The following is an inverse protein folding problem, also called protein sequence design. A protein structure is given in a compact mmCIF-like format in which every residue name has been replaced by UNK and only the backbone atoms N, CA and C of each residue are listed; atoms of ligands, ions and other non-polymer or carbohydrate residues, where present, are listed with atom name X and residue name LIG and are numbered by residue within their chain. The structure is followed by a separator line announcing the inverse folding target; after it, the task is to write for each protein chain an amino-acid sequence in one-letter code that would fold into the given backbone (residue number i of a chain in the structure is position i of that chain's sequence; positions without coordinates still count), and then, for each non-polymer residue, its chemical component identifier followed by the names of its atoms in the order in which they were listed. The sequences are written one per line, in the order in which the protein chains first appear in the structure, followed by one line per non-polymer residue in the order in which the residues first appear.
data_IF_066873930859
#
_entry.id   IF_066873930859
#
_cell.length_a   1.000
_cell.length_b   1.000
_cell.length_c   1.000
_cell.angle_alpha   90.00
_cell.angle_beta   90.00
_cell.angle_gamma   90.00
#
_symmetry.space_group_name_H-M   'P 1'
#
loop_
_entity.id
_entity.type
_entity.pdbx_description
1 polymer ?
#
# COMPACT_ATOMS: atom_id res chain seq x y z
N UNK A 1 53.29 -26.41 -11.25
CA UNK A 1 52.13 -25.97 -11.86
C UNK A 1 50.72 -26.36 -10.40
N UNK A 2 50.69 -24.46 -9.98
CA UNK A 2 49.72 -24.54 -9.02
C UNK A 2 48.39 -24.33 -9.40
N UNK A 3 47.44 -24.93 -9.53
CA UNK A 3 46.29 -25.03 -10.04
C UNK A 3 45.32 -24.35 -8.81
N UNK A 4 45.20 -22.79 -9.26
CA UNK A 4 44.42 -22.14 -8.49
C UNK A 4 42.85 -22.35 -8.43
N UNK A 5 41.84 -22.96 -7.44
CA UNK A 5 40.57 -22.74 -7.67
C UNK A 5 39.96 -21.89 -7.03
N UNK A 6 39.37 -20.52 -8.12
CA UNK A 6 38.15 -19.85 -7.87
C UNK A 6 37.61 -20.35 -6.98
N UNK A 7 37.41 -20.42 -5.84
CA UNK A 7 36.36 -20.10 -5.26
C UNK A 7 35.30 -19.02 -5.56
N UNK A 8 34.08 -19.59 -6.64
CA UNK A 8 32.78 -19.12 -6.98
C UNK A 8 32.68 -18.70 -4.84
N UNK A 9 32.62 -17.77 -4.89
CA UNK A 9 32.13 -16.76 -3.45
C UNK A 9 30.28 -16.88 -3.91
N UNK A 10 29.88 -17.62 -3.02
CA UNK A 10 28.13 -17.40 -3.27
C UNK A 10 27.59 -16.36 -2.14
N UNK A 11 27.64 -15.18 -3.25
CA UNK A 11 26.78 -13.70 -2.87
C UNK A 11 25.79 -14.46 -1.77
N UNK A 12 25.93 -13.37 -0.70
CA UNK A 12 25.07 -13.69 -0.01
C UNK A 12 23.65 -13.58 -0.35
N UNK A 13 22.49 -14.83 -0.85
CA UNK A 13 21.49 -14.46 -1.22
C UNK A 13 20.23 -14.14 -0.21
N UNK A 14 20.69 -14.03 0.93
CA UNK A 14 19.90 -13.58 2.33
C UNK A 14 19.82 -12.08 1.78
N UNK A 15 20.70 -11.59 1.73
CA UNK A 15 20.11 -9.98 1.72
C UNK A 15 19.30 -9.37 0.67
N UNK A 16 19.17 -9.86 -0.90
CA UNK A 16 18.32 -9.70 -1.92
C UNK A 16 16.68 -10.16 -1.68
N UNK A 17 16.98 -11.11 -0.89
CA UNK A 17 15.42 -12.02 -0.34
C UNK A 17 14.55 -10.70 0.20
N UNK A 18 15.40 -10.48 0.98
CA UNK A 18 15.08 -9.09 1.83
C UNK A 18 14.15 -7.76 1.28
N UNK A 19 15.01 -7.65 0.64
CA UNK A 19 14.93 -6.55 0.14
C UNK A 19 13.65 -6.60 -1.28
N UNK A 20 13.70 -7.79 -2.13
CA UNK A 20 11.87 -8.24 -2.69
C UNK A 20 11.13 -8.58 -1.37
N UNK A 21 11.14 -9.29 -0.56
CA UNK A 21 10.48 -9.47 0.43
C UNK A 21 9.65 -7.71 1.03
N UNK A 22 10.44 -7.06 1.48
CA UNK A 22 9.86 -5.16 1.29
C UNK A 22 9.05 -5.12 0.21
N UNK A 23 10.09 -4.83 -0.58
CA UNK A 23 8.90 -4.35 -2.11
C UNK A 23 7.40 -5.18 -2.44
N UNK A 24 7.96 -6.53 -2.08
CA UNK A 24 6.49 -7.27 -2.58
C UNK A 24 5.29 -6.92 -1.14
N UNK A 25 6.13 -6.51 -0.25
CA UNK A 25 4.97 -6.31 0.52
C UNK A 25 3.82 -4.94 0.77
N UNK A 26 5.24 -3.87 0.38
CA UNK A 26 4.60 -2.94 -0.36
C UNK A 26 3.58 -2.36 -1.85
N UNK A 27 4.09 -3.25 -2.20
CA UNK A 27 3.03 -3.45 -3.76
C UNK A 27 1.82 -4.96 -3.38
N UNK A 28 1.89 -5.10 -2.58
CA UNK A 28 0.57 -6.09 -2.00
C UNK A 28 -0.21 -5.36 -1.19
N UNK A 29 0.16 -3.96 -0.77
CA UNK A 29 -0.58 -3.16 0.21
C UNK A 29 -0.85 -2.22 -0.26
N UNK A 30 -0.08 -1.98 -1.11
CA UNK A 30 -1.28 -0.85 -2.64
C UNK A 30 -2.18 -1.59 -3.09
N UNK A 31 -1.78 -2.40 -3.54
CA UNK A 31 -2.87 -3.44 -4.69
C UNK A 31 -3.89 -3.72 -3.51
N UNK A 32 -3.71 -3.94 -2.34
CA UNK A 32 -5.14 -4.28 -1.32
C UNK A 32 -5.75 -2.86 -1.11
N UNK A 33 -5.23 -1.99 -1.05
CA UNK A 33 -5.62 -0.35 -0.37
C UNK A 33 -6.28 -0.28 -1.96
N UNK A 34 -5.55 -0.56 -2.91
CA UNK A 34 -6.82 -0.20 -4.51
C UNK A 34 -8.11 -0.39 -4.44
N UNK A 35 -7.92 -1.81 -3.92
CA UNK A 35 -9.17 -3.05 -3.97
C UNK A 35 -10.37 -2.60 -3.26
N UNK A 36 -9.87 -2.22 -1.66
CA UNK A 36 -10.17 -1.90 -0.39
C UNK A 36 -11.26 -0.10 -1.02
N UNK A 37 -10.51 0.91 -1.51
CA UNK A 37 -11.16 1.82 -2.28
C UNK A 37 -12.12 1.37 -3.33
N UNK A 38 -11.56 0.71 -4.28
CA UNK A 38 -12.78 0.06 -5.25
C UNK A 38 -13.99 -0.13 -4.93
N UNK A 39 -13.89 -1.39 -3.82
CA UNK A 39 -15.12 -1.96 -3.10
C UNK A 39 -15.81 -1.00 -2.63
N UNK A 40 -15.41 -0.21 -1.74
CA UNK A 40 -16.04 0.58 -1.32
C UNK A 40 -16.95 1.54 -2.40
N UNK A 41 -16.29 2.02 -3.41
CA UNK A 41 -17.01 2.97 -4.45
C UNK A 41 -18.00 2.18 -5.02
N UNK A 42 -17.90 0.70 -5.63
CA UNK A 42 -18.85 -0.55 -5.86
C UNK A 42 -19.93 -0.49 -5.11
N UNK A 43 -19.69 -0.40 -3.57
CA UNK A 43 -20.73 -0.94 -2.79
C UNK A 43 -21.61 0.50 -2.75
N UNK A 44 -20.87 1.74 -2.55
CA UNK A 44 -21.71 3.10 -2.81
C UNK A 44 -22.63 3.28 -3.77
N UNK A 45 -21.66 2.77 -5.27
CA UNK A 45 -22.74 2.82 -6.07
C UNK A 45 -24.09 1.30 -6.38
N UNK A 46 -23.65 0.35 -5.64
CA UNK A 46 -25.22 -0.22 -5.55
C UNK A 46 -25.89 0.18 -4.57
N UNK A 47 -25.47 1.08 -3.48
CA UNK A 47 -26.62 1.67 -2.95
C UNK A 47 -27.20 2.94 -3.37
N UNK A 48 -26.64 3.84 -4.25
CA UNK A 48 -27.15 4.57 -4.90
C UNK A 48 -27.66 4.84 -6.22
N UNK A 49 -27.21 3.78 -6.91
CA UNK A 49 -27.69 3.31 -8.20
C UNK A 49 -26.67 4.70 -9.37
N UNK A 50 -25.37 4.99 -8.80
CA UNK A 50 -24.57 5.90 -9.45
C UNK A 50 -22.82 6.21 -8.93
N UNK A 51 -22.08 5.97 -10.17
CA UNK A 51 -21.01 5.82 -9.71
C UNK A 51 -20.88 7.29 -9.03
N UNK A 52 -20.16 7.51 -7.84
CA UNK A 52 -19.56 9.17 -7.37
C UNK A 52 -18.91 8.51 -5.94
N UNK A 53 -18.15 9.55 -5.70
CA UNK A 53 -17.08 9.54 -4.50
C UNK A 53 -18.04 10.15 -3.13
N UNK A 54 -18.76 8.94 -2.42
CA UNK A 54 -19.49 9.31 -1.15
C UNK A 54 -18.78 10.28 -0.16
N UNK A 55 -19.85 11.23 0.44
CA UNK A 55 -19.32 11.64 1.94
C UNK A 55 -19.97 11.70 2.94
N UNK A 56 -19.00 11.65 4.21
CA UNK A 56 -19.82 12.05 5.43
C UNK A 56 -20.86 12.72 5.47
N UNK A 57 -22.08 12.22 5.74
CA UNK A 57 -23.28 12.83 6.07
C UNK A 57 -23.58 12.99 4.55
N UNK A 58 -23.33 12.35 3.33
CA UNK A 58 -24.13 12.32 2.02
C UNK A 58 -25.68 12.30 2.01
N UNK A 59 -26.09 13.06 1.27
CA UNK A 59 -27.99 13.02 1.54
C UNK A 59 -28.30 11.78 0.91
N UNK A 60 -27.45 11.55 -0.22
CA UNK A 60 -27.62 10.18 -1.00
C UNK A 60 -27.55 8.81 -0.29
N UNK A 61 -26.70 8.81 0.83
CA UNK A 61 -26.78 7.65 1.43
C UNK A 61 -27.34 7.53 2.87
N UNK A 62 -27.88 9.09 2.93
CA UNK A 62 -28.46 9.29 4.45
C UNK A 62 -29.24 8.48 5.35
N UNK A 63 -28.95 7.75 6.00
CA UNK A 63 -29.89 6.50 6.61
C UNK A 63 -29.90 5.31 5.98
N UNK A 64 -29.08 4.77 4.88
CA UNK A 64 -28.77 3.70 4.98
C UNK A 64 -27.63 3.24 5.43
N UNK A 65 -28.34 2.01 6.02
CA UNK A 65 -26.73 1.33 7.32
C UNK A 65 -26.09 0.63 6.16
N UNK A 66 -24.52 1.75 5.89
CA UNK A 66 -23.26 1.28 4.74
C UNK A 66 -22.58 0.34 5.02
N UNK A 67 -23.02 -0.46 6.91
CA UNK A 67 -22.31 -1.31 6.96
C UNK A 67 -23.18 -2.90 6.83
N UNK A 68 -24.01 -2.03 6.86
CA UNK A 68 -25.63 -3.30 7.22
C UNK A 68 -25.40 -4.22 6.03
N UNK A 69 -25.03 -5.68 6.37
CA UNK A 69 -25.03 -6.42 5.43
C UNK A 69 -23.69 -6.39 4.69
N UNK A 70 -22.95 -5.66 4.79
CA UNK A 70 -21.70 -5.45 4.21
C UNK A 70 -20.10 -6.15 4.82
N UNK A 71 -20.12 -7.40 4.94
CA UNK A 71 -19.29 -8.17 5.95
C UNK A 71 -17.73 -8.25 5.39
N UNK A 72 -17.60 -7.16 4.44
CA UNK A 72 -16.28 -6.70 4.53
C UNK A 72 -15.96 -5.02 4.74
N UNK A 73 -16.96 -3.91 5.17
CA UNK A 73 -16.69 -2.59 5.72
C UNK A 73 -15.55 -2.96 6.50
N UNK A 74 -15.54 -3.52 7.93
CA UNK A 74 -14.98 -3.44 8.54
C UNK A 74 -13.32 -3.70 8.16
N UNK A 75 -12.71 -4.62 7.70
CA UNK A 75 -11.58 -5.10 7.02
C UNK A 75 -11.42 -4.00 6.18
N UNK A 76 -12.28 -3.62 5.40
CA UNK A 76 -11.85 -2.92 4.19
C UNK A 76 -11.23 -0.94 4.91
N UNK A 77 -12.54 -0.68 5.97
CA UNK A 77 -12.57 0.64 6.66
C UNK A 77 -11.48 0.30 7.04
N UNK A 78 -10.50 -0.53 7.82
CA UNK A 78 -9.16 -1.01 8.70
C UNK A 78 -8.16 -0.60 7.67
N UNK A 79 -8.05 -1.02 6.34
CA UNK A 79 -7.11 -0.70 5.68
C UNK A 79 -6.96 0.56 5.03
N UNK A 80 -8.11 1.12 4.63
CA UNK A 80 -7.91 2.52 4.09
C UNK A 80 -8.04 3.32 5.23
N UNK A 81 -8.05 3.43 6.33
CA UNK A 81 -7.46 4.49 7.59
C UNK A 81 -6.07 4.40 7.83
N UNK A 82 -5.69 2.75 8.23
CA UNK A 82 -4.25 3.06 8.35
C UNK A 82 -3.49 2.74 7.51
N UNK A 83 -3.20 2.95 5.87
CA UNK A 83 -2.92 3.67 4.66
C UNK A 83 -1.91 4.65 4.78
N UNK A 84 -2.23 5.56 5.30
CA UNK A 84 -1.21 7.18 5.72
C UNK A 84 -0.13 5.99 6.65
N UNK A 85 -0.59 5.52 7.55
CA UNK A 85 0.86 4.95 8.62
C UNK A 85 1.01 4.07 7.97
N UNK A 86 0.39 3.09 7.62
CA UNK A 86 1.76 1.66 6.70
C UNK A 86 2.57 2.47 5.88
N UNK A 87 1.88 3.46 4.88
CA UNK A 87 3.05 4.09 3.45
C UNK A 87 3.79 4.91 4.13
N UNK A 88 3.62 5.63 4.94
CA UNK A 88 5.02 6.48 6.20
C UNK A 88 5.59 5.82 6.51
N UNK A 89 5.02 4.57 7.34
CA UNK A 89 6.26 3.50 7.85
C UNK A 89 7.20 2.87 6.43
N UNK A 90 6.33 2.94 5.35
CA UNK A 90 6.51 2.08 4.31
C UNK A 90 8.26 2.58 3.84
N UNK A 91 7.77 4.01 3.65
CA UNK A 91 8.65 4.97 3.03
C UNK A 91 9.43 5.27 4.04
N UNK A 92 9.68 5.06 5.32
CA UNK A 92 10.88 5.34 5.79
C UNK A 92 11.87 4.09 5.93
N UNK A 93 11.02 2.90 6.19
CA UNK A 93 12.09 1.41 5.76
C UNK A 93 12.88 1.69 4.68
N UNK A 94 11.54 1.46 3.44
CA UNK A 94 12.61 1.73 2.16
C UNK A 94 13.69 2.70 2.28
N UNK A 95 13.43 4.44 2.48
CA UNK A 95 14.78 5.56 2.79
C UNK A 95 16.01 4.32 3.53
N UNK A 96 15.78 4.11 4.86
CA UNK A 96 16.73 3.52 5.60
C UNK A 96 17.52 1.93 4.42
N UNK A 97 16.65 1.39 3.79
CA UNK A 97 17.29 0.46 3.28
C UNK A 97 18.08 1.24 2.51
N UNK A 98 17.54 2.15 1.26
CA UNK A 98 18.64 2.88 0.55
C UNK A 98 19.17 3.49 1.28
N UNK A 99 19.68 4.09 2.53
CA UNK A 99 20.63 4.58 2.76
C UNK A 99 21.52 4.15 3.25
N UNK A 100 21.75 2.11 3.54
CA UNK A 100 22.62 1.11 3.65
C UNK A 100 23.06 0.86 2.95
N UNK A 101 22.27 0.61 2.10
CA UNK A 101 22.29 -0.10 0.67
C UNK A 101 23.39 0.37 -0.58
N UNK A 102 23.53 1.62 0.13
CA UNK A 102 24.20 2.39 -1.00
C UNK A 102 25.63 2.91 -0.04
N UNK A 103 25.67 2.86 1.04
CA UNK A 103 26.79 2.83 1.80
C UNK A 103 27.66 1.60 1.35
N UNK A 104 27.13 0.44 1.34
CA UNK A 104 27.57 -1.22 0.66
C UNK A 104 27.89 -1.52 -0.35
N UNK A 105 28.25 -0.35 -1.16
CA UNK A 105 27.56 -0.27 -2.92
C UNK A 105 26.68 -0.73 -3.38
N UNK A 106 25.81 -1.79 -3.17
CA UNK A 106 24.97 -2.42 -3.48
C UNK A 106 23.90 -1.86 -4.92
N UNK A 107 23.70 -2.87 -5.96
CA UNK A 107 23.38 -2.69 -7.40
C UNK A 107 21.41 -2.74 -7.34
N UNK A 108 21.30 -3.03 -5.77
CA UNK A 108 19.70 -3.11 -6.05
C UNK A 108 18.66 -1.92 -5.75
N UNK A 109 19.63 -0.98 -6.58
CA UNK A 109 18.75 0.10 -5.76
C UNK A 109 17.52 0.61 -6.56
N UNK A 110 16.97 0.05 -8.41
CA UNK A 110 15.86 0.06 -8.32
C UNK A 110 14.83 -0.81 -8.12
N UNK A 111 15.06 -2.04 -7.24
CA UNK A 111 13.60 -2.67 -6.80
C UNK A 111 13.38 -1.53 -5.46
N UNK A 112 13.99 -1.25 -4.80
CA UNK A 112 14.44 -0.05 -3.76
C UNK A 112 13.85 0.82 -4.14
N UNK A 113 13.41 1.90 -5.66
CA UNK A 113 13.05 2.55 -6.25
C UNK A 113 11.51 2.37 -6.24
N UNK A 114 11.24 1.77 -6.89
CA UNK A 114 10.19 1.15 -7.48
C UNK A 114 9.04 0.72 -6.03
N UNK A 115 9.48 -0.13 -5.23
CA UNK A 115 8.89 0.08 -3.68
C UNK A 115 8.72 1.51 -3.42
N UNK A 116 9.46 2.46 -2.66
CA UNK A 116 9.25 3.77 -2.31
C UNK A 116 8.28 4.87 -3.49
N UNK A 117 8.63 4.56 -4.82
CA UNK A 117 7.55 4.85 -5.78
C UNK A 117 6.14 4.66 -5.12
N UNK A 118 5.80 3.42 -5.05
CA UNK A 118 4.47 2.50 -4.93
C UNK A 118 3.56 2.84 -3.59
N UNK A 119 4.65 3.57 -2.58
CA UNK A 119 4.20 3.37 -1.25
C UNK A 119 4.09 4.59 -1.02
N UNK A 120 4.70 5.88 -2.04
CA UNK A 120 4.90 7.40 -2.23
C UNK A 120 3.34 7.69 -2.89
N UNK A 121 3.03 6.90 -3.76
CA UNK A 121 1.70 7.11 -4.80
C UNK A 121 0.78 6.67 -3.73
N UNK A 122 0.70 5.40 -2.82
CA UNK A 122 -0.39 5.21 -1.67
C UNK A 122 -0.27 6.35 -1.21
N UNK A 123 0.57 6.95 -0.61
CA UNK A 123 0.54 7.91 0.37
C UNK A 123 0.05 9.20 -0.08
N UNK A 124 0.27 9.81 -0.96
CA UNK A 124 -0.27 10.70 -1.54
C UNK A 124 -2.12 10.67 -2.18
N UNK A 125 -2.46 9.24 -2.48
CA UNK A 125 -3.83 9.10 -3.02
C UNK A 125 -4.16 8.97 -1.30
N UNK A 126 -3.56 8.57 -0.18
CA UNK A 126 -4.96 8.65 0.69
C UNK A 126 -4.72 9.78 1.43
N UNK A 127 -3.70 10.84 1.43
CA UNK A 127 -4.19 12.52 1.41
C UNK A 127 -5.32 12.96 0.56
N UNK A 128 -5.70 12.60 -0.08
CA UNK A 128 -6.40 13.22 -1.16
C UNK A 128 -7.81 13.40 -0.50
N UNK A 129 -8.93 14.64 -0.88
CA UNK A 129 -10.04 14.68 -0.14
C UNK A 129 -10.86 13.43 -0.12
N UNK A 130 -10.61 12.96 -1.44
CA UNK A 130 -11.57 11.97 -2.05
C UNK A 130 -11.40 10.89 -1.15
N UNK A 131 -10.20 10.37 -0.77
CA UNK A 131 -9.70 9.01 -0.32
C UNK A 131 -10.48 9.57 1.64
N UNK A 132 -10.19 10.61 1.64
CA UNK A 132 -10.56 11.12 3.38
C UNK A 132 -12.01 10.88 3.24
N UNK A 133 -12.87 11.90 2.33
CA UNK A 133 -14.21 11.00 1.93
C UNK A 133 -14.36 9.94 2.17
N UNK A 134 -14.28 9.53 1.26
CA UNK A 134 -14.33 7.51 1.07
C UNK A 134 -14.29 6.74 2.94
N UNK A 135 -12.88 7.32 3.11
CA UNK A 135 -12.88 6.64 4.46
C UNK A 135 -13.95 7.38 5.68
N UNK A 136 -14.71 8.64 5.57
CA UNK A 136 -15.30 9.22 6.68
C UNK A 136 -16.81 8.34 6.27
N UNK A 137 -16.80 8.34 5.24
CA UNK A 137 -18.07 7.94 4.80
C UNK A 137 -18.11 6.15 5.31
N UNK A 138 -17.37 5.37 5.12
CA UNK A 138 -17.33 4.26 5.91
C UNK A 138 -17.39 4.16 7.65
N UNK A 139 -17.05 5.37 7.57
CA UNK A 139 -17.03 5.14 9.33
C UNK A 139 -18.17 5.42 9.73
N UNK A 140 -18.95 6.53 9.33
CA UNK A 140 -20.23 6.67 9.33
C UNK A 140 -21.78 5.53 9.80
#
# INVERSE_FOLDING_TARGET
MTTTVATRGNAPTSNRAGVWTLVGVQVGFAVLYALGGWLALAHAAELTGHWHVPAQEDAATEGLDVAGGWGWAWPIGYVLQSAPVAAGLGLFVSIMAFLVGYAEGRRQTYALIAGTVVTFAVLLVSLTPAAQSLSGWLLD
#
